data_IF_209665065507
#
_entry.id   IF_209665065507
#
_cell.length_a   1.000
_cell.length_b   1.000
_cell.length_c   1.000
_cell.angle_alpha   90.00
_cell.angle_beta   90.00
_cell.angle_gamma   90.00
#
_symmetry.space_group_name_H-M   'P 1'
#
loop_
_entity.id
_entity.type
_entity.pdbx_description
1 polymer ?
#
# COMPACT_ATOMS: atom_id res chain seq x y z
N UNK A 1 3.31 -22.35 -1.82
CA UNK A 1 1.92 -22.77 -1.70
C UNK A 1 0.66 -22.39 -2.37
N UNK A 2 -0.14 -23.19 -2.90
CA UNK A 2 -1.49 -22.66 -3.47
C UNK A 2 -2.55 -22.01 -2.59
N UNK A 3 -2.77 -22.04 -1.09
CA UNK A 3 -3.45 -21.46 -0.27
C UNK A 3 -2.64 -20.07 0.02
N UNK A 4 -1.16 -19.63 -0.06
CA UNK A 4 -0.94 -18.31 -0.34
C UNK A 4 -0.87 -17.34 -1.63
N UNK A 5 -0.91 -18.36 -2.86
CA UNK A 5 -1.24 -17.76 -4.11
C UNK A 5 -2.74 -17.77 -4.01
N UNK A 6 -3.62 -18.33 -3.73
CA UNK A 6 -4.94 -18.15 -3.64
C UNK A 6 -5.40 -16.75 -2.99
N UNK A 7 -4.90 -17.13 -1.70
CA UNK A 7 -5.02 -15.69 -0.51
C UNK A 7 -5.04 -14.11 -1.44
N UNK A 8 -3.83 -14.07 -2.15
CA UNK A 8 -3.36 -12.94 -2.62
C UNK A 8 -3.52 -12.79 -4.15
N UNK A 9 -4.92 -13.77 -4.52
CA UNK A 9 -5.30 -13.60 -6.18
C UNK A 9 -5.65 -12.72 -6.51
N UNK A 10 -6.82 -12.71 -5.30
CA UNK A 10 -8.09 -11.42 -6.17
C UNK A 10 -7.56 -9.82 -5.47
N UNK A 11 -8.37 -9.26 -6.64
CA UNK A 11 -7.94 -7.48 -6.91
C UNK A 11 -7.51 -7.06 -5.82
N UNK A 12 -8.83 -7.17 -4.71
CA UNK A 12 -9.22 -6.97 -3.31
C UNK A 12 -8.18 -7.55 -2.35
N UNK A 13 -7.55 -8.23 -2.24
CA UNK A 13 -7.03 -9.00 -1.00
C UNK A 13 -5.41 -8.23 -1.65
N UNK A 14 -5.15 -8.32 -3.15
CA UNK A 14 -3.77 -7.99 -2.96
C UNK A 14 -4.00 -6.40 -2.47
N UNK A 15 -4.70 -5.40 -3.21
CA UNK A 15 -4.69 -4.30 -2.38
C UNK A 15 -4.49 -4.24 -1.07
N UNK A 16 -5.16 -4.93 -0.52
CA UNK A 16 -5.14 -4.93 1.65
C UNK A 16 -3.71 -5.17 1.77
N UNK A 17 -3.11 -6.01 1.01
CA UNK A 17 -1.76 -6.75 1.09
C UNK A 17 -0.41 -5.73 0.95
N UNK A 18 -0.98 -5.03 -0.20
CA UNK A 18 -0.03 -3.52 -0.41
C UNK A 18 0.26 -3.07 0.15
N UNK A 19 -1.30 -2.46 0.72
CA UNK A 19 -1.45 -1.25 1.29
C UNK A 19 -0.95 -1.34 2.83
N UNK A 20 -1.75 -2.89 3.78
CA UNK A 20 -1.22 -2.86 4.83
C UNK A 20 0.13 -3.27 5.17
N UNK A 21 0.73 -4.06 4.50
CA UNK A 21 1.87 -4.77 4.86
C UNK A 21 3.45 -3.66 4.03
N UNK A 22 3.16 -3.37 2.89
CA UNK A 22 4.23 -2.76 2.09
C UNK A 22 3.99 -1.17 2.34
N UNK A 23 2.88 -0.47 2.12
CA UNK A 23 3.21 1.07 1.68
C UNK A 23 2.89 1.62 3.20
N UNK A 24 1.84 0.95 3.89
CA UNK A 24 1.28 1.52 5.31
C UNK A 24 2.37 2.03 6.29
N UNK A 25 2.84 0.50 6.25
CA UNK A 25 4.38 0.63 7.19
C UNK A 25 5.63 1.47 6.76
N UNK A 26 5.55 1.18 5.19
CA UNK A 26 6.82 2.37 4.42
C UNK A 26 6.58 3.66 4.73
N UNK A 27 5.34 4.23 4.85
CA UNK A 27 4.71 5.42 5.02
C UNK A 27 5.40 5.88 6.61
N UNK A 28 5.20 4.95 7.78
CA UNK A 28 5.57 5.52 8.66
C UNK A 28 6.87 5.28 9.21
N UNK A 29 7.80 4.36 8.38
CA UNK A 29 9.17 4.18 8.69
C UNK A 29 9.99 5.33 8.01
N UNK A 30 9.33 5.74 7.26
CA UNK A 30 10.37 6.66 6.62
C UNK A 30 9.91 8.44 7.37
N UNK A 31 8.38 8.21 7.80
CA UNK A 31 8.16 9.30 8.09
C UNK A 31 7.90 10.66 7.14
N UNK A 32 7.30 9.91 5.90
CA UNK A 32 6.89 10.93 5.26
C UNK A 32 5.53 10.23 4.05
N UNK A 33 5.03 11.45 3.82
CA UNK A 33 3.69 11.13 2.99
C UNK A 33 4.02 10.71 1.73
N UNK A 34 5.35 10.95 1.32
CA UNK A 34 5.37 10.46 -0.29
C UNK A 34 6.80 9.61 -0.20
N UNK A 35 6.90 8.12 -1.55
CA UNK A 35 8.26 7.83 -0.90
C UNK A 35 8.31 7.70 -2.64
N UNK A 36 9.94 6.92 -3.30
CA UNK A 36 9.78 6.69 -4.53
C UNK A 36 9.84 5.11 -4.92
N UNK A 37 9.18 4.85 -6.48
CA UNK A 37 9.34 3.56 -6.68
C UNK A 37 10.40 2.27 -5.96
N UNK A 38 11.89 3.35 -5.64
CA UNK A 38 12.35 2.57 -5.07
C UNK A 38 12.28 1.81 -3.74
N UNK A 39 11.95 3.33 -2.97
CA UNK A 39 12.24 2.81 -1.38
C UNK A 39 10.79 1.87 -1.64
N UNK A 40 9.51 1.79 -2.53
CA UNK A 40 8.81 1.16 -2.53
C UNK A 40 9.37 -0.73 -2.48
N UNK A 41 9.97 -0.53 -4.07
CA UNK A 41 10.13 -2.11 -4.48
C UNK A 41 11.47 -2.33 -2.97
N UNK A 42 12.01 -1.67 -2.47
CA UNK A 42 12.70 -2.36 -1.58
C UNK A 42 12.16 -3.09 -0.07
N UNK A 43 11.42 -2.18 0.21
CA UNK A 43 10.24 -2.61 1.20
C UNK A 43 9.44 -3.77 0.79
N UNK A 44 8.43 -3.68 -0.38
CA UNK A 44 8.36 -4.60 -0.83
C UNK A 44 8.71 -6.19 -0.98
N UNK A 45 10.10 -6.10 -0.87
CA UNK A 45 11.15 -7.00 -1.58
C UNK A 45 11.01 -7.65 -0.06
N UNK A 46 11.45 -6.72 1.16
CA UNK A 46 11.87 -7.62 2.15
C UNK A 46 10.55 -7.88 2.83
N UNK A 47 9.26 -7.29 2.62
CA UNK A 47 7.93 -7.55 3.27
C UNK A 47 7.70 -9.36 2.68
N UNK A 48 8.19 -9.42 1.19
CA UNK A 48 7.43 -10.47 0.43
C UNK A 48 8.61 -11.58 0.67
N UNK A 49 9.65 -11.24 1.16
CA UNK A 49 10.40 -12.68 1.67
C UNK A 49 10.15 -13.21 3.21
N UNK A 50 9.88 -12.07 3.98
CA UNK A 50 9.54 -12.38 5.57
C UNK A 50 8.06 -13.34 5.18
N UNK A 51 7.18 -12.64 4.68
CA UNK A 51 5.70 -13.58 4.17
C UNK A 51 5.69 -14.57 3.63
N UNK A 52 6.52 -15.03 2.66
CA UNK A 52 7.01 -16.04 1.99
C UNK A 52 5.94 -16.01 0.23
N UNK A 53 6.12 -14.61 -0.13
CA UNK A 53 4.77 -14.09 -0.88
C UNK A 53 5.72 -13.45 -1.59
N UNK A 54 5.59 -14.16 -3.21
CA UNK A 54 6.29 -13.58 -4.69
C UNK A 54 6.52 -12.25 -5.08
N UNK A 55 7.15 -11.09 -5.32
CA UNK A 55 6.73 -9.96 -5.46
C UNK A 55 6.09 -9.85 -6.69
N UNK A 56 6.54 -10.84 -7.98
CA UNK A 56 5.72 -10.54 -8.83
C UNK A 56 3.89 -10.04 -8.62
N UNK A 57 3.27 -10.93 -7.42
CA UNK A 57 1.98 -11.36 -7.20
C UNK A 57 1.45 -9.97 -6.43
N UNK A 58 2.30 -8.85 -6.18
CA UNK A 58 2.07 -7.50 -5.26
C UNK A 58 1.64 -6.59 -6.41
N UNK A 59 1.79 -6.59 -7.46
CA UNK A 59 1.97 -5.46 -9.07
C UNK A 59 0.91 -4.66 -9.20
N UNK A 60 -0.42 -6.18 -9.02
CA UNK A 60 -1.10 -5.20 -9.89
C UNK A 60 -2.04 -4.44 -8.29
N UNK A 61 -1.66 -4.48 -6.74
CA UNK A 61 -1.46 -4.02 -5.67
C UNK A 61 -1.49 -2.50 -5.82
N UNK A 62 -0.74 -2.36 -6.37
CA UNK A 62 0.05 -0.68 -6.24
C UNK A 62 -0.87 -0.04 -7.52
N UNK A 63 -0.81 -0.61 -8.66
CA UNK A 63 -1.79 0.06 -9.93
C UNK A 63 -2.83 -0.12 -9.36
N UNK A 64 -3.87 -1.16 -8.45
CA UNK A 64 -4.94 -0.40 -8.11
C UNK A 64 -5.12 0.66 -6.70
N UNK A 65 -4.43 0.35 -6.31
CA UNK A 65 -4.34 1.61 -5.10
C UNK A 65 -4.08 3.07 -5.86
N UNK A 66 -3.09 3.33 -6.86
CA UNK A 66 -3.72 4.49 -7.90
C UNK A 66 -5.32 4.81 -8.43
N UNK A 67 -5.54 3.40 -8.86
CA UNK A 67 -6.90 3.66 -9.91
C UNK A 67 -7.97 3.81 -8.49
N UNK A 68 -7.90 3.61 -7.34
CA UNK A 68 -8.47 3.50 -6.58
C UNK A 68 -8.56 5.47 -5.97
N UNK A 69 -6.86 5.92 -5.85
CA UNK A 69 -7.10 7.67 -5.14
C UNK A 69 -6.60 7.17 -4.36
N UNK A 70 -6.37 6.25 -3.83
CA UNK A 70 -5.47 5.95 -2.25
C UNK A 70 -4.47 6.53 -2.55
N UNK A 71 -3.57 6.01 -3.70
CA UNK A 71 -2.24 6.70 -4.03
C UNK A 71 -2.23 7.72 -5.25
N UNK A 72 -1.62 8.70 -5.06
CA UNK A 72 -1.13 9.56 -6.27
C UNK A 72 0.40 9.40 -6.77
N UNK A 73 0.08 9.52 -8.13
CA UNK A 73 1.52 8.97 -9.04
C UNK A 73 2.12 10.65 -9.64
N UNK A 74 3.35 11.71 -8.42
CA UNK A 74 3.10 12.73 -9.75
C UNK A 74 4.68 12.64 -9.77
N UNK A 75 5.30 12.88 -11.05
CA UNK A 75 6.70 12.94 -11.25
C UNK A 75 7.28 11.53 -11.13
N UNK A 76 8.23 11.64 -9.82
CA UNK A 76 9.00 9.99 -9.49
C UNK A 76 8.49 9.79 -8.68
N UNK A 77 7.44 9.85 -7.86
CA UNK A 77 6.75 10.00 -6.37
C UNK A 77 5.52 9.67 -6.38
N UNK A 78 5.19 8.62 -5.39
CA UNK A 78 3.81 7.92 -4.95
C UNK A 78 3.77 8.90 -3.76
N UNK A 79 2.20 9.97 -3.45
CA UNK A 79 2.10 10.24 -2.49
C UNK A 79 0.53 9.58 -1.68
N UNK A 80 0.40 9.55 -0.42
CA UNK A 80 -1.06 9.08 0.27
C UNK A 80 -1.95 10.28 -0.17
N UNK A 81 -3.36 9.71 -0.33
CA UNK A 81 -4.49 10.77 -0.44
C UNK A 81 -4.19 11.47 0.94
N UNK A 82 -4.59 13.00 0.88
CA UNK A 82 -4.28 13.89 1.77
C UNK A 82 -5.10 13.46 3.03
N UNK A 83 -6.60 12.63 3.30
CA UNK A 83 -7.51 12.59 4.08
C UNK A 83 -6.72 11.49 4.77
N UNK A 84 -5.58 10.77 4.47
CA UNK A 84 -4.88 9.87 5.20
C UNK A 84 -3.65 10.19 6.23
N UNK A 85 -3.16 11.47 5.89
CA UNK A 85 -2.30 12.15 6.10
C UNK A 85 -2.31 12.05 7.84
N UNK A 86 -3.37 12.52 8.57
CA UNK A 86 -3.59 12.43 9.92
C UNK A 86 -3.19 11.50 10.45
N UNK A 87 -4.21 10.27 9.57
CA UNK A 87 -3.37 8.61 10.60
C UNK A 87 -1.94 8.89 10.67
N UNK A 88 -1.14 9.46 9.84
CA UNK A 88 0.57 9.20 9.55
C UNK A 88 1.21 9.73 10.58
N UNK A 89 0.37 11.10 10.79
CA UNK A 89 1.01 11.89 12.04
C UNK A 89 0.91 11.43 13.39
N UNK A 90 -0.27 11.06 13.25
CA UNK A 90 -1.17 10.28 14.48
C UNK A 90 -0.06 8.97 14.82
N UNK A 91 0.81 8.68 13.97
CA UNK A 91 0.73 7.10 14.20
C UNK A 91 0.14 5.69 14.05
N UNK A 92 -1.33 6.33 13.82
CA UNK A 92 -2.28 5.34 14.10
C UNK A 92 -2.66 4.12 12.80
N UNK A 93 -3.33 3.40 13.32
CA UNK A 93 -3.32 2.33 12.29
C UNK A 93 -4.52 2.40 10.64
N UNK A 94 -4.01 2.53 9.71
CA UNK A 94 -4.91 2.71 8.95
C UNK A 94 -4.84 1.64 8.11
N UNK A 95 -5.95 1.00 8.50
CA UNK A 95 -5.67 -0.49 7.30
C UNK A 95 -6.72 -0.70 6.16
N UNK A 96 -6.68 -1.07 5.02
CA UNK A 96 -7.04 -1.05 3.93
C UNK A 96 -8.71 -0.67 4.06
N UNK A 97 -9.51 -1.01 5.01
CA UNK A 97 -11.01 -0.57 4.93
C UNK A 97 -10.91 1.09 5.51
N UNK A 98 -10.12 1.16 6.11
CA UNK A 98 -9.99 2.62 6.92
C UNK A 98 -9.57 4.04 5.27
N UNK A 99 -8.59 2.98 5.26
CA UNK A 99 -8.12 3.78 3.73
C UNK A 99 -9.40 4.32 2.55
N UNK A 100 -9.85 3.44 1.86
CA UNK A 100 -10.95 3.16 1.14
C UNK A 100 -12.02 4.32 1.15
N UNK A 101 -12.42 4.05 2.85
CA UNK A 101 -13.41 4.80 3.85
C UNK A 101 -13.45 6.45 3.44
N UNK A 102 -11.89 6.92 3.85
CA UNK A 102 -11.69 8.09 3.95
C UNK A 102 -11.44 8.60 2.66
N UNK A 103 -11.06 8.27 1.66
CA UNK A 103 -10.90 8.19 -0.08
C UNK A 103 -12.34 8.52 -0.56
N UNK A 104 -13.36 7.48 -0.31
CA UNK A 104 -14.68 7.50 -0.46
C UNK A 104 -15.11 9.13 -0.23
N UNK A 105 -15.03 8.96 1.28
CA UNK A 105 -15.51 10.87 2.16
C UNK A 105 -15.09 11.75 1.95
N UNK A 106 -14.29 11.64 0.98
CA UNK A 106 -13.51 13.07 0.14
C UNK A 106 -14.16 13.63 -1.32
N UNK A 107 -14.61 12.42 -2.10
CA UNK A 107 -15.22 13.07 -2.94
C UNK A 107 -16.56 11.79 -3.72
#
# INVERSE_FOLDING_TARGET
MLSDKGKYASATENRRFVWQEIIWPLILEINDVSFSLKQYQKKRDQVCEVKGVEASTTSRGLVSLLQKGILFKENALYSIHYRLIAYMRLKADCNYATAIHEVRMSG
#
